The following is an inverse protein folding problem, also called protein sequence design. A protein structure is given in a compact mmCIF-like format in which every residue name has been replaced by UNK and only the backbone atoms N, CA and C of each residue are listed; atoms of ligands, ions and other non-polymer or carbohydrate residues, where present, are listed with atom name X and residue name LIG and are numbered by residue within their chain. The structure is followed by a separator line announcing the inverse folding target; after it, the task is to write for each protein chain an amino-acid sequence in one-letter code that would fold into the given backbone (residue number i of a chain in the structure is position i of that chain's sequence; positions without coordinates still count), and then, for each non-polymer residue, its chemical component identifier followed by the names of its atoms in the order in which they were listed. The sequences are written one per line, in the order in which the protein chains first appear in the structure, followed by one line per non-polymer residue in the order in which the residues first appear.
data_IF_687577557041
#
_entry.id   IF_687577557041
#
_cell.length_a   1.000
_cell.length_b   1.000
_cell.length_c   1.000
_cell.angle_alpha   90.00
_cell.angle_beta   90.00
_cell.angle_gamma   90.00
#
_symmetry.space_group_name_H-M   'P 1'
#
loop_
_entity.id
_entity.type
_entity.pdbx_description
1 polymer ?
#
# COMPACT_ATOMS: atom_id res chain seq x y z
N UNK A 1 6.15 -23.88 4.47
CA UNK A 1 5.95 -22.51 3.57
C UNK A 1 5.33 -21.48 4.27
N UNK A 2 5.76 -20.62 5.07
CA UNK A 2 5.07 -19.47 5.86
C UNK A 2 3.90 -18.85 5.03
N UNK A 3 2.85 -18.26 5.56
CA UNK A 3 1.91 -17.86 4.64
C UNK A 3 2.12 -15.82 4.79
N UNK A 4 1.92 -15.49 3.90
CA UNK A 4 2.13 -13.80 4.14
C UNK A 4 0.89 -13.08 4.48
N UNK A 5 0.24 -12.26 5.14
CA UNK A 5 -0.33 -11.22 5.80
C UNK A 5 -0.17 -10.04 5.21
N UNK A 6 -0.50 -8.85 5.20
CA UNK A 6 0.16 -7.50 4.88
C UNK A 6 -1.04 -6.85 5.91
N UNK A 7 -0.26 -5.99 7.24
CA UNK A 7 -1.19 -5.24 8.22
C UNK A 7 -0.79 -3.62 8.02
N UNK A 8 -1.63 -2.76 7.96
CA UNK A 8 -1.34 -1.78 7.06
C UNK A 8 -2.30 -0.51 8.24
N UNK A 9 -1.58 -0.18 9.35
CA UNK A 9 -1.85 0.80 10.54
C UNK A 9 -2.41 2.28 9.83
N UNK A 10 -3.89 2.44 9.96
CA UNK A 10 -4.31 3.55 9.92
C UNK A 10 -4.92 4.26 10.97
N UNK A 11 -4.89 5.76 10.96
CA UNK A 11 -5.42 6.92 12.11
C UNK A 11 -7.01 6.52 12.32
N UNK A 12 -7.73 6.78 10.94
CA UNK A 12 -8.98 6.44 10.60
C UNK A 12 -9.75 5.39 9.82
N UNK A 13 -10.30 3.78 10.25
CA UNK A 13 -10.77 2.80 9.94
C UNK A 13 -11.26 3.18 8.16
N UNK A 14 -12.48 4.12 8.40
CA UNK A 14 -13.44 4.57 7.20
C UNK A 14 -12.64 5.30 6.63
N UNK A 15 -11.52 5.93 6.37
CA UNK A 15 -10.74 6.69 5.42
C UNK A 15 -9.76 5.80 4.77
N UNK A 16 -9.58 4.95 5.76
CA UNK A 16 -8.42 4.17 5.12
C UNK A 16 -9.23 3.23 4.33
N UNK A 17 -10.29 2.21 4.65
CA UNK A 17 -10.83 1.51 3.65
C UNK A 17 -11.60 2.36 2.13
N UNK A 18 -11.77 3.50 2.50
CA UNK A 18 -11.85 4.50 1.74
C UNK A 18 -10.97 4.71 0.38
N UNK A 19 -9.71 4.39 1.05
CA UNK A 19 -8.52 5.41 -0.01
C UNK A 19 -8.17 3.59 -0.90
N UNK A 20 -7.96 2.20 0.05
CA UNK A 20 -7.61 0.97 -0.60
C UNK A 20 -8.52 0.53 -1.63
N UNK A 21 -9.94 0.73 -0.80
CA UNK A 21 -10.74 -0.04 -2.11
C UNK A 21 -10.76 0.83 -3.14
N UNK A 22 -10.47 2.08 -2.91
CA UNK A 22 -10.74 2.92 -4.31
C UNK A 22 -9.33 3.13 -5.42
N UNK A 23 -8.58 3.23 -4.40
CA UNK A 23 -7.20 3.25 -5.48
C UNK A 23 -6.72 1.95 -5.44
N UNK A 24 -6.93 0.89 -5.48
CA UNK A 24 -5.99 -0.51 -5.69
C UNK A 24 -7.73 -1.55 -6.04
N UNK A 25 -8.71 -1.21 -6.35
CA UNK A 25 -9.65 -1.97 -6.23
C UNK A 25 -10.16 -2.93 -5.42
N UNK A 26 -9.83 -2.90 -4.40
CA UNK A 26 -9.91 -4.29 -3.38
C UNK A 26 -11.18 -4.10 -2.80
N UNK A 27 -11.54 -4.79 -2.41
CA UNK A 27 -12.75 -5.24 -1.48
C UNK A 27 -13.11 -5.66 -0.24
N UNK A 28 -13.65 -4.66 0.57
CA UNK A 28 -13.80 -5.15 2.19
C UNK A 28 -14.70 -6.30 2.14
N UNK A 29 -14.21 -7.14 3.01
CA UNK A 29 -14.51 -8.08 3.56
C UNK A 29 -15.23 -8.46 5.03
N UNK A 30 -13.98 -9.27 5.89
CA UNK A 30 -14.37 -9.67 7.22
C UNK A 30 -14.14 -7.84 8.23
N UNK A 31 -14.89 -7.88 9.30
CA UNK A 31 -14.74 -6.84 10.13
C UNK A 31 -14.26 -7.88 11.67
N UNK A 32 -13.05 -6.97 12.35
CA UNK A 32 -12.88 -7.73 13.81
C UNK A 32 -13.06 -6.65 14.29
N UNK A 33 -14.20 -6.57 15.26
CA UNK A 33 -14.52 -4.96 16.10
C UNK A 33 -14.50 -4.01 15.16
N UNK A 34 -14.74 -2.96 16.14
CA UNK A 34 -14.89 -1.65 15.46
C UNK A 34 -13.56 -1.37 15.01
N UNK A 35 -12.03 -2.02 14.93
CA UNK A 35 -10.56 -1.04 14.49
C UNK A 35 -10.11 -2.21 13.34
N UNK A 36 -10.96 -3.25 12.78
CA UNK A 36 -9.69 -4.27 11.81
C UNK A 36 -10.99 -4.17 10.80
N UNK A 37 -10.74 -4.15 9.06
CA UNK A 37 -10.79 -4.30 8.52
C UNK A 37 -10.03 -5.75 7.12
N UNK A 38 -10.91 -6.42 6.72
CA UNK A 38 -9.94 -7.16 5.73
C UNK A 38 -10.32 -6.87 4.56
N UNK A 39 -9.29 -6.40 4.02
CA UNK A 39 -9.41 -6.15 2.22
C UNK A 39 -9.06 -7.22 1.17
N UNK A 40 -9.87 -7.71 0.89
CA UNK A 40 -9.50 -8.91 -0.46
C UNK A 40 -9.29 -8.27 -1.96
N UNK A 41 -9.23 -9.63 -2.90
CA UNK A 41 -8.67 -8.72 -4.18
C UNK A 41 -7.15 -8.66 -4.39
N UNK A 42 -6.48 -8.79 -3.64
CA UNK A 42 -4.76 -8.91 -3.77
C UNK A 42 -4.54 -10.75 -3.84
N UNK A 43 -3.17 -10.85 -4.22
CA UNK A 43 -2.53 -12.06 -4.09
C UNK A 43 -2.85 -12.67 -2.81
N UNK A 44 -2.27 -11.83 -1.63
CA UNK A 44 -2.41 -12.02 -0.61
C UNK A 44 -3.46 -10.76 0.54
N UNK A 45 -4.32 -11.00 1.74
CA UNK A 45 -4.79 -10.49 2.30
C UNK A 45 -4.27 -9.20 2.97
N UNK A 46 -4.77 -8.39 2.91
CA UNK A 46 -4.67 -7.12 3.59
C UNK A 46 -5.28 -6.77 4.88
N UNK A 47 -4.97 -6.56 5.98
CA UNK A 47 -5.53 -5.86 7.04
C UNK A 47 -5.38 -4.86 7.55
N UNK A 48 -6.46 -3.61 6.93
CA UNK A 48 -6.20 -2.11 7.95
C UNK A 48 -6.46 -2.49 9.00
N UNK A 49 -5.69 -1.68 10.32
CA UNK A 49 -5.94 -1.43 11.52
C UNK A 49 -5.90 0.01 12.35
N UNK A 50 -7.66 0.17 12.32
CA UNK A 50 -7.17 1.59 13.31
C UNK A 50 -6.20 1.63 14.61
N UNK A 51 -5.48 2.60 14.79
CA UNK A 51 -4.26 2.84 15.52
C UNK A 51 -4.14 4.32 15.93
N UNK A 52 -4.55 4.92 16.52
CA UNK A 52 -4.54 6.55 16.56
C UNK A 52 -2.78 6.93 16.91
N UNK A 53 -2.92 8.09 16.44
CA UNK A 53 -1.59 8.82 16.11
C UNK A 53 -0.86 9.14 17.83
N UNK A 54 0.28 8.86 17.89
CA UNK A 54 1.01 8.75 19.56
C UNK A 54 1.01 7.75 19.93
N UNK A 55 0.59 6.33 19.75
CA UNK A 55 -0.17 4.97 20.34
C UNK A 55 1.33 4.31 20.18
N UNK A 56 2.03 4.15 21.10
CA UNK A 56 3.34 2.90 20.94
C UNK A 56 3.33 1.90 20.12
N UNK A 57 4.18 1.72 19.50
CA UNK A 57 4.61 0.75 18.20
C UNK A 57 4.44 -0.78 18.97
N UNK A 58 5.07 -0.94 20.01
CA UNK A 58 5.49 -2.17 20.18
C UNK A 58 5.83 -2.63 21.85
N UNK A 59 5.80 -3.67 22.39
CA UNK A 59 5.38 -3.81 24.12
C UNK A 59 7.06 -3.44 24.56
N UNK A 60 7.51 -2.78 24.07
CA UNK A 60 8.88 -2.46 24.35
C UNK A 60 9.10 -0.91 24.30
N UNK A 61 7.57 -0.09 24.07
CA UNK A 61 8.22 1.16 23.72
C UNK A 61 9.15 1.82 22.93
N UNK A 62 9.73 3.14 22.95
CA UNK A 62 10.42 3.38 22.39
C UNK A 62 10.29 4.34 21.33
N UNK A 63 9.59 4.07 20.37
CA UNK A 63 8.90 5.20 18.84
C UNK A 63 7.62 5.13 19.38
N UNK A 64 6.78 5.90 18.86
CA UNK A 64 5.09 6.24 18.56
C UNK A 64 4.66 6.25 16.82
N UNK A 65 3.21 5.87 16.45
CA UNK A 65 3.05 5.88 15.81
C UNK A 65 2.88 7.33 14.81
N UNK A 66 3.15 7.28 14.05
CA UNK A 66 2.99 8.97 13.05
C UNK A 66 2.81 8.66 12.00
N UNK A 67 1.32 9.42 11.39
CA UNK A 67 1.17 9.58 9.79
C UNK A 67 1.28 10.22 8.32
N UNK A 68 2.38 10.90 9.33
CA UNK A 68 3.10 12.08 8.50
C UNK A 68 4.06 11.36 7.95
N UNK A 69 4.27 11.58 6.55
CA UNK A 69 5.65 11.06 5.44
C UNK A 69 6.47 10.78 6.04
N UNK A 70 7.11 9.30 6.54
CA UNK A 70 8.67 8.93 6.52
C UNK A 70 9.22 7.55 6.20
N UNK A 71 10.43 7.83 5.54
CA UNK A 71 10.79 6.67 4.74
C UNK A 71 11.06 5.32 5.77
N UNK A 72 10.13 4.29 5.15
CA UNK A 72 10.93 2.53 6.10
C UNK A 72 11.22 1.83 5.20
N UNK A 73 11.78 0.71 5.35
CA UNK A 73 12.84 0.24 4.84
C UNK A 73 11.72 -1.05 3.79
N UNK A 74 10.87 -1.36 4.49
CA UNK A 74 9.89 -2.23 3.60
C UNK A 74 8.57 -1.35 3.26
N UNK A 75 8.59 -1.80 1.89
CA UNK A 75 6.69 -1.04 1.11
C UNK A 75 6.50 -2.44 0.55
N UNK A 76 5.08 -2.39 -0.07
CA UNK A 76 4.61 -3.24 -1.35
C UNK A 76 4.83 -2.29 -2.10
N UNK A 77 4.90 -3.60 -3.21
CA UNK A 77 4.87 -2.77 -4.58
C UNK A 77 3.61 -4.00 -5.39
N UNK A 78 2.31 -2.88 -5.71
CA UNK A 78 1.28 -3.71 -6.37
C UNK A 78 1.17 -3.99 -8.08
N UNK A 79 1.66 -5.09 -8.41
CA UNK A 79 1.57 -5.08 -10.08
C UNK A 79 0.33 -5.03 -10.53
N UNK A 80 0.07 -3.99 -11.66
CA UNK A 80 -0.66 -4.28 -11.87
C UNK A 80 -0.93 -3.64 -13.59
N UNK A 81 -1.87 -4.40 -14.03
CA UNK A 81 -2.06 -3.92 -15.39
C UNK A 81 -1.48 -3.18 -16.94
N UNK A 82 -2.19 -2.21 -15.85
CA UNK A 82 -1.68 -0.19 -16.55
C UNK A 82 -1.47 0.09 -15.47
N UNK A 83 -0.61 0.92 -15.48
CA UNK A 83 0.05 1.57 -14.24
C UNK A 83 -0.60 2.85 -14.64
N UNK A 84 -0.76 3.88 -16.21
CA UNK A 84 -1.34 5.16 -15.89
C UNK A 84 -2.63 4.92 -15.21
N UNK A 85 -3.53 3.81 -15.50
CA UNK A 85 -4.98 3.95 -15.12
C UNK A 85 -4.85 3.47 -13.34
N UNK A 86 -3.85 2.54 -12.71
CA UNK A 86 -3.68 2.10 -11.66
C UNK A 86 -3.21 4.15 -10.89
N UNK A 87 -2.51 4.55 -11.33
CA UNK A 87 -1.79 5.95 -10.90
C UNK A 87 -3.17 7.14 -10.83
N UNK A 88 -3.90 7.12 -11.68
CA UNK A 88 -4.84 8.08 -11.91
C UNK A 88 -5.94 7.42 -10.55
N UNK A 89 -6.17 6.38 -10.42
CA UNK A 89 -7.05 5.88 -9.59
C UNK A 89 -6.67 6.25 -7.90
N UNK A 90 -5.37 5.86 -7.96
CA UNK A 90 -4.45 6.50 -7.18
C UNK A 90 -4.40 7.50 -6.87
N UNK A 91 -4.21 8.34 -7.60
CA UNK A 91 -4.24 9.64 -7.02
C UNK A 91 -5.50 10.42 -6.79
N UNK A 92 -6.71 9.98 -7.09
CA UNK A 92 -8.05 10.38 -7.33
C UNK A 92 -8.86 9.91 -5.88
N UNK A 93 -8.21 8.73 -5.46
CA UNK A 93 -8.81 8.26 -3.80
C UNK A 93 -7.50 9.13 -2.74
N UNK A 94 -6.43 10.36 -3.17
CA UNK A 94 -5.97 10.59 -2.04
C UNK A 94 -4.30 10.37 -1.91
N UNK A 95 -3.89 9.42 -2.76
CA UNK A 95 -2.31 9.44 -2.85
C UNK A 95 -1.18 10.65 -3.23
N UNK A 96 -0.38 10.82 -2.81
CA UNK A 96 0.76 11.65 -3.41
C UNK A 96 1.43 10.86 -4.26
N UNK A 97 1.77 11.32 -5.67
CA UNK A 97 2.90 10.77 -6.14
C UNK A 97 4.46 10.96 -6.04
N UNK A 98 5.51 10.25 -5.53
CA UNK A 98 6.48 10.72 -4.80
C UNK A 98 7.48 10.45 -6.61
N UNK A 99 8.03 11.51 -6.72
CA UNK A 99 9.34 11.50 -8.25
C UNK A 99 8.38 11.31 -9.59
N UNK A 100 8.85 10.76 -10.44
CA UNK A 100 8.30 10.66 -11.96
C UNK A 100 7.92 9.04 -11.79
N UNK A 101 7.06 8.96 -12.89
CA UNK A 101 7.17 7.09 -13.51
C UNK A 101 8.69 7.22 -13.99
N UNK A 102 9.12 5.76 -13.75
CA UNK A 102 10.02 5.63 -14.37
C UNK A 102 9.96 4.30 -15.84
N UNK A 103 10.80 4.42 -16.63
CA UNK A 103 11.22 3.53 -17.74
C UNK A 103 12.12 2.83 -17.20
N UNK A 104 11.81 1.33 -17.11
CA UNK A 104 12.91 0.48 -16.34
C UNK A 104 13.14 -0.92 -17.38
N UNK A 105 14.11 -1.74 -17.51
CA UNK A 105 14.20 -2.83 -18.27
C UNK A 105 13.24 -3.38 -18.14
N UNK A 106 12.42 -4.21 -17.03
CA UNK A 106 11.28 -4.55 -16.66
C UNK A 106 9.88 -4.20 -16.73
N UNK A 107 9.88 -2.84 -17.14
CA UNK A 107 8.50 -2.00 -17.37
C UNK A 107 8.26 -1.27 -16.90
N UNK A 108 7.51 -0.27 -16.04
CA UNK A 108 7.19 1.11 -15.65
C UNK A 108 7.10 0.87 -14.04
N UNK A 109 7.46 1.52 -13.55
CA UNK A 109 6.97 2.02 -12.00
C UNK A 109 6.88 3.70 -11.37
N UNK A 110 6.28 3.53 -10.77
CA UNK A 110 6.28 5.17 -9.72
C UNK A 110 5.71 4.62 -8.05
N UNK A 111 6.34 5.36 -7.97
CA UNK A 111 6.67 5.23 -6.11
C UNK A 111 5.05 6.28 -5.88
N UNK A 112 4.29 5.58 -4.60
CA UNK A 112 3.90 6.73 -3.88
C UNK A 112 3.32 6.63 -2.52
N UNK A 113 2.82 7.54 -1.90
CA UNK A 113 2.13 7.39 -0.25
C UNK A 113 0.83 7.44 -0.35
N UNK A 114 0.49 6.77 0.52
CA UNK A 114 -0.78 7.03 0.85
C UNK A 114 -1.39 7.90 1.71
N UNK A 115 -2.43 8.81 1.81
CA UNK A 115 -3.16 9.81 2.56
C UNK A 115 -2.69 9.76 4.52
N UNK A 116 -2.38 8.73 4.34
CA UNK A 116 -1.75 8.24 6.54
C UNK A 116 -0.54 7.92 5.94
N UNK A 117 0.52 7.97 5.14
CA UNK A 117 2.24 8.46 5.22
C UNK A 117 2.45 6.92 5.06
N UNK A 118 2.15 5.86 4.28
CA UNK A 118 2.63 4.98 3.82
C UNK A 118 3.35 5.16 2.53
N UNK A 119 4.19 4.22 2.35
CA UNK A 119 4.95 4.33 0.87
C UNK A 119 4.64 2.78 0.24
N UNK A 120 4.54 3.44 -0.76
CA UNK A 120 4.20 2.16 -1.85
C UNK A 120 4.55 2.30 -3.46
N UNK A 121 4.79 0.97 -3.99
CA UNK A 121 4.93 1.24 -5.53
C UNK A 121 3.99 0.68 -6.40
N UNK A 122 3.56 1.26 -7.80
CA UNK A 122 3.12 0.57 -8.58
C UNK A 122 3.84 0.34 -9.93
N UNK A 123 3.67 -1.17 -10.68
CA UNK A 123 4.93 -1.65 -11.42
C UNK A 123 3.67 -2.11 -12.06
N UNK A 124 4.07 -2.09 -13.38
CA UNK A 124 3.69 -2.61 -14.82
C UNK A 124 4.68 -3.42 -15.45
N UNK A 125 4.73 -4.77 -15.30
CA UNK A 125 5.79 -5.68 -15.81
C UNK A 125 5.21 -5.14 -17.50
N UNK A 126 6.42 -5.62 -18.39
CA UNK A 126 6.71 -5.69 -19.70
C UNK A 126 6.63 -7.40 -19.42
N UNK A 127 6.18 -7.84 -20.91
CA UNK A 127 7.02 -9.30 -21.14
C UNK A 127 7.68 -9.99 -20.65
N UNK A 128 9.06 -9.03 -20.49
CA UNK A 128 10.06 -10.09 -19.60
C UNK A 128 10.16 -10.11 -18.22
N UNK A 129 9.62 -9.41 -17.65
CA UNK A 129 9.21 -8.53 -16.52
C UNK A 129 10.93 -8.73 -15.78
N UNK A 130 10.74 -9.28 -14.60
CA UNK A 130 12.20 -8.91 -13.69
C UNK A 130 13.36 -10.03 -14.46
N UNK A 131 13.03 -11.24 -15.40
CA UNK A 131 13.92 -11.72 -16.28
C UNK A 131 15.34 -10.82 -17.20
N UNK A 132 14.22 -9.73 -17.85
CA UNK A 132 15.17 -8.70 -18.41
C UNK A 132 16.22 -7.93 -17.44
N UNK A 133 16.69 -8.33 -16.42
CA UNK A 133 17.79 -8.27 -15.51
C UNK A 133 18.44 -8.88 -15.74
N UNK A 134 18.26 -10.30 -15.94
CA UNK A 134 19.49 -11.39 -16.02
C UNK A 134 20.28 -11.87 -17.35
N UNK A 135 20.41 -10.66 -18.19
CA UNK A 135 21.28 -10.32 -19.17
C UNK A 135 22.27 -9.57 -18.92
#
# INVERSE_FOLDING_TARGET
MPGLLINIDVPDLAAGEHFYTNALGLTAARRFDDDIVELTGCEVPIYLIAKPAGSAIGPGGGDFRRYNRHWTPVHPDFSVASLDDAAQRALAAGAVQEGETLDLPYGRQAMFADPFGNGFCLIEFNERGYDALLD
#
